data_IF_944210447088
#
_entry.id   IF_944210447088
#
_cell.length_a   1.000
_cell.length_b   1.000
_cell.length_c   1.000
_cell.angle_alpha   90.00
_cell.angle_beta   90.00
_cell.angle_gamma   90.00
#
_symmetry.space_group_name_H-M   'P 1'
#
loop_
_entity.id
_entity.type
_entity.pdbx_description
1 polymer ?
#
# COMPACT_ATOMS: atom_id res chain seq x y z
N UNK A 1 28.55 -18.44 12.32
CA UNK A 1 27.45 -18.17 11.78
C UNK A 1 27.25 -17.38 11.33
N UNK A 2 27.17 -16.02 10.61
CA UNK A 2 25.94 -15.45 10.79
C UNK A 2 24.67 -15.14 10.65
N UNK A 3 23.98 -14.32 11.36
CA UNK A 3 22.66 -14.67 11.56
C UNK A 3 21.94 -14.84 10.04
N UNK A 4 20.57 -14.81 10.14
CA UNK A 4 19.69 -14.84 8.63
C UNK A 4 19.55 -13.95 8.70
N UNK A 5 19.33 -13.49 7.52
CA UNK A 5 18.86 -12.32 6.81
C UNK A 5 17.20 -12.26 6.78
N UNK A 6 16.74 -11.09 7.20
CA UNK A 6 15.24 -11.51 7.68
C UNK A 6 14.66 -10.24 6.73
N UNK A 7 13.75 -10.19 5.99
CA UNK A 7 12.79 -9.09 5.44
C UNK A 7 11.45 -9.20 6.28
N UNK A 8 11.13 -8.15 5.95
CA UNK A 8 9.68 -7.89 6.98
C UNK A 8 8.70 -7.41 5.67
N UNK A 9 7.66 -8.50 5.39
CA UNK A 9 6.87 -7.58 4.14
C UNK A 9 5.70 -7.42 4.75
N UNK A 10 5.56 -6.01 4.24
CA UNK A 10 3.92 -5.30 4.87
C UNK A 10 2.89 -5.39 3.59
N UNK A 11 2.11 -6.06 3.62
CA UNK A 11 0.68 -6.22 2.86
C UNK A 11 -0.01 -4.39 2.45
N UNK A 12 -0.73 -4.26 1.24
CA UNK A 12 -2.05 -3.07 1.54
C UNK A 12 -2.69 -3.53 2.22
N UNK A 13 -3.59 -2.82 2.24
CA UNK A 13 -5.15 -2.82 2.98
C UNK A 13 -5.81 -1.51 3.28
N UNK A 14 -5.63 -0.65 2.92
CA UNK A 14 -6.00 0.92 3.29
C UNK A 14 -5.73 1.51 4.71
N UNK A 15 -7.28 1.15 5.43
CA UNK A 15 -6.94 2.02 7.15
C UNK A 15 -6.78 0.32 7.86
N UNK A 16 -6.57 -1.30 7.08
CA UNK A 16 -6.27 -2.05 8.33
C UNK A 16 -4.55 -2.38 8.11
N UNK A 17 -3.99 -1.45 6.95
CA UNK A 17 -2.54 -1.33 7.33
C UNK A 17 -2.60 -0.73 8.44
N UNK A 18 -2.71 -0.22 9.46
CA UNK A 18 -2.39 0.10 10.51
C UNK A 18 -2.28 -0.95 11.73
N UNK A 19 -2.51 -1.86 11.45
CA UNK A 19 -2.06 -3.50 12.10
C UNK A 19 -0.81 -3.90 11.81
N UNK A 20 0.00 -3.02 10.74
CA UNK A 20 1.45 -3.45 10.93
C UNK A 20 2.18 -2.57 12.20
N UNK A 21 1.51 -1.26 12.15
CA UNK A 21 2.54 -0.85 13.57
C UNK A 21 2.26 -1.71 14.94
N UNK A 22 1.33 -2.38 14.89
CA UNK A 22 1.67 -3.51 16.31
C UNK A 22 2.31 -4.39 16.02
N UNK A 23 2.50 -5.10 14.49
CA UNK A 23 3.60 -5.69 14.08
C UNK A 23 5.02 -5.34 14.92
N UNK A 24 4.98 -3.97 14.16
CA UNK A 24 6.64 -3.34 14.37
C UNK A 24 6.86 -3.26 16.22
N UNK A 25 5.68 -2.64 16.73
CA UNK A 25 5.72 -3.15 18.66
C UNK A 25 6.64 -4.53 18.82
N UNK A 26 5.97 -5.61 18.35
CA UNK A 26 6.23 -7.04 18.73
C UNK A 26 7.42 -7.11 17.90
N UNK A 27 8.05 -6.81 17.09
CA UNK A 27 9.54 -6.93 16.64
C UNK A 27 10.35 -6.72 17.39
N UNK A 28 10.11 -5.00 17.61
CA UNK A 28 10.91 -4.50 18.48
C UNK A 28 10.85 -4.86 20.26
N UNK A 29 9.91 -5.25 20.51
CA UNK A 29 9.86 -5.18 21.80
C UNK A 29 10.70 -6.84 22.33
N UNK A 30 10.10 -7.87 21.71
CA UNK A 30 11.03 -9.18 21.39
C UNK A 30 12.33 -9.23 20.83
N UNK A 31 12.66 -8.03 20.36
CA UNK A 31 14.35 -7.69 19.58
C UNK A 31 14.66 -8.62 18.46
N UNK A 32 13.31 -8.90 17.59
CA UNK A 32 13.68 -9.46 16.19
C UNK A 32 14.31 -8.73 15.05
N UNK A 33 15.52 -8.95 14.42
CA UNK A 33 15.76 -8.31 14.20
C UNK A 33 15.14 -8.05 12.62
N UNK A 34 15.06 -7.23 11.82
CA UNK A 34 14.65 -6.81 10.37
C UNK A 34 15.77 -6.27 9.32
N UNK A 35 16.08 -6.87 8.40
CA UNK A 35 17.49 -6.14 7.60
C UNK A 35 16.94 -6.10 6.39
N UNK A 36 15.85 -5.92 5.90
CA UNK A 36 14.86 -5.04 5.06
C UNK A 36 13.35 -5.17 5.17
N UNK A 37 13.08 -3.67 4.46
CA UNK A 37 11.21 -4.00 4.28
C UNK A 37 11.11 -3.99 2.55
N UNK A 38 10.28 -4.86 2.68
CA UNK A 38 8.91 -4.79 1.08
C UNK A 38 7.81 -4.67 1.67
N UNK A 39 7.19 -3.14 1.44
CA UNK A 39 6.02 -2.41 1.38
C UNK A 39 5.38 -1.87 0.10
N UNK A 40 3.91 -2.59 0.49
CA UNK A 40 2.68 -1.66 -0.39
C UNK A 40 1.87 -1.16 -0.06
N UNK A 41 1.37 -0.05 -1.00
CA UNK A 41 0.55 0.95 0.04
C UNK A 41 0.78 1.26 1.56
N UNK A 42 0.19 1.11 2.24
CA UNK A 42 -0.39 1.26 3.53
C UNK A 42 0.95 0.94 4.23
N UNK A 43 1.40 -0.26 3.92
CA UNK A 43 2.51 -1.58 4.45
C UNK A 43 3.62 -0.45 3.79
N UNK A 44 3.62 0.05 2.52
CA UNK A 44 4.49 0.55 2.36
C UNK A 44 5.30 2.06 3.02
N UNK A 45 3.95 2.90 3.31
CA UNK A 45 3.98 3.93 4.07
C UNK A 45 4.47 3.59 5.57
N UNK A 46 3.91 2.86 6.44
CA UNK A 46 4.90 2.26 7.77
C UNK A 46 6.03 1.99 7.45
N UNK A 47 6.37 1.24 6.39
CA UNK A 47 7.50 0.60 5.96
C UNK A 47 8.88 1.48 6.32
N UNK A 48 8.36 2.59 5.35
CA UNK A 48 9.12 4.03 4.67
C UNK A 48 9.41 4.65 6.22
N UNK A 49 8.17 5.14 7.13
CA UNK A 49 8.47 5.74 8.30
C UNK A 49 9.56 5.24 9.53
N UNK A 50 9.25 3.80 9.89
CA UNK A 50 10.10 2.77 10.64
C UNK A 50 11.50 2.94 9.60
N UNK A 51 11.54 2.47 8.32
CA UNK A 51 12.69 2.85 7.65
C UNK A 51 13.62 4.01 7.96
N UNK A 52 12.98 5.26 8.14
CA UNK A 52 13.49 6.69 8.65
C UNK A 52 13.87 6.52 9.74
N UNK A 53 13.81 5.35 10.95
CA UNK A 53 14.01 5.40 12.42
C UNK A 53 12.62 5.92 13.56
N UNK A 54 11.70 5.92 12.74
CA UNK A 54 10.40 6.73 13.67
C UNK A 54 10.32 5.15 14.78
N UNK A 55 10.13 5.33 15.74
CA UNK A 55 9.41 4.57 16.44
C UNK A 55 8.10 4.15 16.55
N UNK A 56 7.06 2.93 16.56
CA UNK A 56 5.93 2.53 16.41
C UNK A 56 4.98 3.37 17.05
N UNK A 57 4.87 4.25 18.14
CA UNK A 57 4.61 5.08 18.91
C UNK A 57 4.46 6.55 17.48
N UNK A 58 5.40 7.07 17.54
CA UNK A 58 5.79 7.79 16.47
C UNK A 58 4.82 7.77 15.12
N UNK A 59 5.27 6.04 14.45
CA UNK A 59 4.34 5.95 13.22
C UNK A 59 2.98 6.27 13.72
N UNK A 60 2.49 5.75 14.82
CA UNK A 60 0.97 5.50 15.45
C UNK A 60 0.29 7.49 15.11
N UNK A 61 1.44 8.39 15.83
CA UNK A 61 1.19 9.79 15.85
C UNK A 61 0.77 10.13 14.47
N UNK A 62 1.86 9.80 13.74
CA UNK A 62 2.16 10.62 12.12
C UNK A 62 0.71 10.37 11.00
N UNK A 63 0.41 8.82 11.67
CA UNK A 63 -1.05 8.23 10.62
C UNK A 63 -2.10 8.33 11.84
N UNK A 64 -2.12 8.65 12.96
CA UNK A 64 -3.61 9.05 13.67
C UNK A 64 -4.52 9.94 12.45
N UNK A 65 -4.05 11.18 12.19
CA UNK A 65 -5.27 11.85 11.25
C UNK A 65 -5.56 11.11 10.40
N UNK A 66 -5.42 9.76 10.14
CA UNK A 66 -5.61 8.39 8.66
C UNK A 66 -6.43 7.48 9.26
N UNK A 67 -6.60 7.31 11.08
CA UNK A 67 -7.58 6.51 11.84
C UNK A 67 -9.02 6.78 11.77
N UNK A 68 -9.61 8.61 11.35
CA UNK A 68 -10.65 8.82 12.52
C UNK A 68 -11.57 9.75 10.95
N UNK A 69 -11.73 9.52 10.22
CA UNK A 69 -12.17 10.11 8.81
C UNK A 69 -13.76 9.06 8.78
N UNK A 70 -14.37 9.10 8.31
CA UNK A 70 -15.56 8.43 7.60
C UNK A 70 -14.75 9.06 6.43
N UNK A 71 -14.17 8.24 5.79
CA UNK A 71 -13.47 8.27 4.44
C UNK A 71 -14.35 8.22 3.21
N UNK A 72 -15.69 7.78 3.52
CA UNK A 72 -16.97 8.00 2.95
C UNK A 72 -17.76 9.20 2.56
N UNK A 73 -17.17 10.57 3.76
CA UNK A 73 -18.31 11.66 3.77
C UNK A 73 -17.40 12.55 3.11
N UNK A 74 -15.81 12.52 3.44
CA UNK A 74 -15.27 13.59 2.59
C UNK A 74 -14.56 13.16 1.15
N UNK A 75 -14.38 11.78 1.01
CA UNK A 75 -14.17 11.35 -0.25
C UNK A 75 -15.35 11.82 -1.89
N UNK A 76 -16.66 11.99 -1.59
CA UNK A 76 -17.48 12.66 -2.10
C UNK A 76 -17.74 13.81 -2.82
N UNK A 77 -16.76 14.60 -1.67
CA UNK A 77 -16.85 16.30 -2.75
C UNK A 77 -15.11 16.61 -3.28
N UNK A 78 -14.40 16.07 -2.98
CA UNK A 78 -12.78 16.02 -3.41
C UNK A 78 -12.19 14.92 -4.17
N UNK A 79 -12.17 16.05 -5.37
CA UNK A 79 -11.65 15.02 -7.00
C UNK A 79 -10.44 14.43 -6.41
N UNK A 80 -10.61 12.96 -7.34
CA UNK A 80 -9.03 12.10 -7.36
C UNK A 80 -7.71 13.38 -6.97
N UNK A 81 -7.57 14.19 -7.83
CA UNK A 81 -6.54 15.05 -7.45
C UNK A 81 -6.63 15.56 -6.01
N UNK A 82 -7.16 16.12 -5.50
CA UNK A 82 -7.50 17.10 -4.35
C UNK A 82 -7.36 15.99 -2.96
N UNK A 83 -7.29 14.79 -3.26
CA UNK A 83 -7.18 13.62 -2.17
C UNK A 83 -5.52 13.34 -1.88
N UNK A 84 -5.32 13.33 -3.07
CA UNK A 84 -3.28 12.98 -3.80
C UNK A 84 -2.82 14.13 -3.01
N UNK A 85 -3.45 15.68 -3.22
CA UNK A 85 -2.52 16.49 -2.79
C UNK A 85 -2.51 16.73 -1.29
N UNK A 86 -3.66 16.06 -0.56
CA UNK A 86 -3.61 16.41 0.87
C UNK A 86 -2.86 15.34 1.07
N UNK A 87 -2.88 13.99 0.82
CA UNK A 87 -1.61 12.95 1.25
C UNK A 87 0.00 13.43 1.11
N UNK A 88 -0.03 14.65 -0.06
CA UNK A 88 1.38 15.12 -0.11
C UNK A 88 1.36 15.85 0.83
N UNK A 89 0.58 16.61 1.13
CA UNK A 89 0.78 18.11 1.97
C UNK A 89 0.83 16.82 3.39
N UNK A 90 0.20 16.13 3.91
CA UNK A 90 0.78 15.61 5.13
C UNK A 90 2.01 14.70 4.81
N UNK A 91 2.16 14.20 4.11
CA UNK A 91 3.51 13.41 4.09
C UNK A 91 5.04 14.29 3.68
N UNK A 92 4.89 16.01 3.23
CA UNK A 92 5.45 16.95 2.98
C UNK A 92 6.68 16.95 4.09
N UNK A 93 6.21 17.11 5.08
CA UNK A 93 6.92 17.57 6.41
C UNK A 93 8.04 16.67 6.65
N UNK A 94 7.58 15.18 6.14
CA UNK A 94 8.86 13.78 6.88
C UNK A 94 9.63 13.47 5.80
N UNK A 95 8.87 13.59 4.28
CA UNK A 95 8.89 13.00 3.18
C UNK A 95 9.96 13.85 1.85
N UNK A 96 9.77 14.97 2.47
CA UNK A 96 9.93 15.82 0.58
C UNK A 96 11.24 15.99 0.44
N UNK A 97 12.12 16.13 1.17
CA UNK A 97 13.35 16.31 1.46
C UNK A 97 14.02 15.18 1.66
N UNK A 98 13.36 13.43 1.58
CA UNK A 98 14.31 12.38 1.61
C UNK A 98 14.39 11.44 0.31
N UNK A 99 15.39 10.74 0.39
CA UNK A 99 15.51 9.73 -0.41
C UNK A 99 15.73 8.33 0.24
N UNK A 100 15.37 7.05 -0.64
CA UNK A 100 15.42 5.92 -0.34
C UNK A 100 17.49 6.05 0.32
N UNK A 101 17.89 6.65 0.05
CA UNK A 101 19.69 6.19 0.50
C UNK A 101 19.28 7.24 1.88
N UNK A 102 18.83 7.90 2.78
CA UNK A 102 18.46 8.46 3.52
C UNK A 102 17.72 7.55 5.02
N UNK A 103 17.34 6.40 4.24
CA UNK A 103 16.33 5.29 5.71
C UNK A 103 17.64 4.29 5.94
N UNK A 104 17.52 4.44 7.73
CA UNK A 104 18.07 3.56 8.05
C UNK A 104 18.09 2.19 7.86
N UNK A 105 17.05 2.05 7.50
CA UNK A 105 16.72 0.26 6.94
C UNK A 105 16.11 0.23 5.87
N UNK A 106 16.52 -0.67 4.67
CA UNK A 106 16.48 -0.95 3.43
C UNK A 106 15.23 -0.95 3.62
N UNK A 107 14.46 -0.10 2.58
CA UNK A 107 12.82 -0.43 1.97
C UNK A 107 12.65 -0.17 0.58
N UNK A 108 11.94 -1.11 0.00
CA UNK A 108 11.64 -1.51 -0.97
C UNK A 108 9.83 -1.05 -0.94
N UNK A 109 9.01 -0.03 -2.47
CA UNK A 109 8.06 0.08 -2.27
C UNK A 109 7.20 -0.28 -3.81
N UNK A 110 6.22 -1.05 -3.49
CA UNK A 110 5.89 -1.56 -4.33
C UNK A 110 4.76 -1.15 -5.26
N UNK A 111 4.84 -1.20 -6.70
CA UNK A 111 4.00 0.13 -7.69
C UNK A 111 3.59 -0.79 -8.38
N UNK A 112 2.16 -0.51 -9.29
CA UNK A 112 2.31 -1.17 -10.97
C UNK A 112 2.39 0.21 -11.47
N UNK A 113 3.12 -0.24 -12.80
CA UNK A 113 3.10 0.43 -14.27
C UNK A 113 1.91 0.27 -14.58
N UNK A 114 1.24 0.90 -15.11
CA UNK A 114 -0.23 0.77 -15.57
C UNK A 114 -0.23 0.62 -17.36
N UNK A 115 1.18 1.62 -17.71
CA UNK A 115 1.44 1.68 -19.29
C UNK A 115 1.58 0.09 -19.82
N UNK A 116 2.27 -0.51 -18.92
CA UNK A 116 3.35 -1.66 -19.28
C UNK A 116 2.88 -3.13 -18.94
N UNK A 117 1.87 -2.93 -17.71
CA UNK A 117 1.09 -3.84 -17.16
C UNK A 117 2.06 -4.44 -16.11
N UNK A 118 2.95 -4.56 -15.48
CA UNK A 118 4.05 -4.63 -14.70
C UNK A 118 4.17 -4.45 -13.16
N UNK A 119 4.83 -5.27 -12.59
CA UNK A 119 5.23 -4.63 -11.46
C UNK A 119 6.19 -3.80 -11.02
N UNK A 120 6.43 -2.89 -10.43
CA UNK A 120 7.35 -1.76 -9.82
C UNK A 120 8.10 -1.65 -8.91
N UNK A 121 9.34 -2.11 -8.38
CA UNK A 121 10.16 -1.94 -7.10
C UNK A 121 10.69 -0.84 -6.95
N UNK A 122 10.61 0.64 -6.30
CA UNK A 122 10.65 1.17 -5.74
C UNK A 122 12.01 1.44 -4.62
N UNK A 123 13.14 1.48 -4.67
CA UNK A 123 14.10 1.25 -3.64
C UNK A 123 15.04 2.89 -4.03
N UNK A 124 14.96 3.32 -4.89
CA UNK A 124 15.78 4.58 -5.10
C UNK A 124 15.13 5.70 -5.47
N UNK A 125 15.76 6.79 -5.52
CA UNK A 125 15.33 8.08 -5.46
C UNK A 125 14.45 9.37 -4.53
N UNK A 126 13.57 10.06 -5.03
CA UNK A 126 13.02 10.59 -3.64
C UNK A 126 11.41 10.07 -2.72
N UNK A 127 11.71 9.84 -1.81
CA UNK A 127 10.66 8.79 -0.90
C UNK A 127 8.84 9.78 -1.04
N UNK A 128 8.97 10.54 -1.11
CA UNK A 128 7.42 11.10 -1.63
C UNK A 128 6.64 10.49 -2.39
N UNK A 129 7.22 10.86 -4.14
CA UNK A 129 6.68 10.54 -4.64
C UNK A 129 6.17 8.99 -5.08
N UNK A 130 7.17 8.30 -4.36
CA UNK A 130 7.60 6.58 -4.29
C UNK A 130 5.92 6.18 -3.31
N UNK A 131 6.34 6.79 -2.49
CA UNK A 131 4.52 6.33 -1.09
C UNK A 131 3.59 6.95 -1.87
N UNK A 132 3.58 7.89 -2.82
CA UNK A 132 2.45 8.46 -3.58
C UNK A 132 2.07 7.16 -4.67
N UNK A 133 2.66 7.02 -5.06
CA UNK A 133 2.76 5.68 -6.12
C UNK A 133 2.24 4.27 -5.36
N UNK A 134 3.22 3.93 -4.63
CA UNK A 134 2.75 2.78 -3.89
C UNK A 134 0.95 2.86 -3.32
N UNK A 135 0.76 3.80 -3.07
CA UNK A 135 -0.38 4.53 -2.77
C UNK A 135 -1.89 4.94 -3.46
N UNK A 136 -1.10 4.81 -4.61
CA UNK A 136 -2.30 5.26 -5.22
C UNK A 136 -3.43 4.46 -6.24
N UNK A 137 -4.44 3.93 -5.57
CA UNK A 137 -5.55 2.81 -5.37
C UNK A 137 -6.01 3.63 -6.69
N UNK A 138 -6.45 2.91 -8.57
CA UNK A 138 -7.11 2.97 -8.49
C UNK A 138 -8.80 3.57 -8.21
N UNK A 139 -9.55 4.78 -8.62
CA UNK A 139 -10.54 5.10 -8.20
C UNK A 139 -10.50 6.13 -6.86
N UNK A 140 -9.45 5.33 -5.76
CA UNK A 140 -9.26 6.47 -4.84
C UNK A 140 -8.38 7.58 -5.01
N UNK A 141 -7.17 7.41 -5.60
CA UNK A 141 -6.24 8.19 -5.84
C UNK A 141 -5.71 8.43 -7.19
N UNK A 142 -5.10 9.21 -8.35
CA UNK A 142 -5.09 9.34 -9.36
C UNK A 142 -3.33 8.55 -9.61
N UNK A 143 -3.15 7.64 -10.91
CA UNK A 143 -1.90 7.18 -10.86
C UNK A 143 -0.50 8.94 -10.59
N UNK A 144 0.67 8.15 -10.37
CA UNK A 144 1.87 9.00 -10.30
C UNK A 144 2.75 8.78 -11.68
N UNK A 145 2.73 9.76 -11.98
CA UNK A 145 3.92 9.85 -13.53
C UNK A 145 5.45 9.52 -13.05
N UNK A 146 6.01 8.68 -13.61
CA UNK A 146 7.59 8.32 -13.61
C UNK A 146 7.95 8.25 -14.87
N UNK A 147 8.62 8.87 -15.43
CA UNK A 147 9.27 8.81 -16.54
C UNK A 147 8.48 8.53 -17.58
N UNK A 148 8.25 7.38 -18.41
CA UNK A 148 7.63 6.72 -19.46
C UNK A 148 6.28 6.16 -18.83
N UNK A 149 6.10 5.77 -16.99
CA UNK A 149 5.70 4.76 -16.74
C UNK A 149 4.49 5.72 -15.76
N UNK A 150 3.70 4.93 -16.06
CA UNK A 150 2.58 5.57 -15.08
C UNK A 150 2.27 4.45 -13.64
N UNK A 151 2.44 5.11 -12.63
CA UNK A 151 2.49 4.02 -11.52
C UNK A 151 1.22 4.18 -10.48
N UNK A 152 0.93 3.04 -10.59
CA UNK A 152 -0.32 2.95 -9.44
C UNK A 152 0.08 2.34 -8.17
N UNK A 153 -1.11 1.60 -6.91
CA UNK A 153 -0.78 1.23 -5.98
C UNK A 153 -0.07 0.01 -6.63
N UNK A 154 0.80 -0.74 -5.86
CA UNK A 154 1.18 -2.59 -5.83
C UNK A 154 0.44 -3.46 -5.72
N UNK A 155 -0.62 -2.81 -4.88
CA UNK A 155 -1.95 -3.98 -4.50
C UNK A 155 -2.33 -4.37 -5.53
N UNK A 156 -2.65 -3.76 -7.01
CA UNK A 156 -3.30 -4.12 -8.05
C UNK A 156 -2.96 -5.97 -8.65
N UNK A 157 -1.64 -5.68 -8.64
CA UNK A 157 -0.76 -7.28 -9.15
C UNK A 157 -0.70 -8.00 -7.85
N UNK A 158 0.15 -7.90 -7.01
CA UNK A 158 0.65 -8.05 -5.52
C UNK A 158 0.57 -7.13 -4.49
N UNK A 159 -0.56 -7.82 -3.47
CA UNK A 159 -0.12 -7.00 -2.12
C UNK A 159 0.82 -7.41 -1.10
N UNK A 160 1.36 -8.57 -1.15
CA UNK A 160 2.42 -9.25 -0.40
C UNK A 160 3.79 -9.51 -1.21
N UNK A 161 4.30 -9.20 -1.75
CA UNK A 161 4.96 -8.97 -2.41
C UNK A 161 6.46 -9.72 -1.95
N UNK A 162 6.31 -10.95 -1.36
CA UNK A 162 7.33 -11.93 -0.53
C UNK A 162 8.90 -12.12 -1.69
N UNK A 163 8.03 -12.45 -2.70
CA UNK A 163 8.76 -12.73 -4.30
C UNK A 163 10.00 -11.66 -4.32
N UNK A 164 10.30 -10.31 -4.27
CA UNK A 164 10.97 -9.06 -3.79
C UNK A 164 11.86 -9.19 -3.08
N UNK A 165 11.76 -10.15 -1.69
CA UNK A 165 12.18 -9.63 -0.61
C UNK A 165 13.26 -11.04 -0.79
N UNK A 166 12.91 -12.32 -1.30
CA UNK A 166 13.60 -13.34 -1.76
C UNK A 166 14.68 -12.75 -2.78
N UNK A 167 14.07 -12.03 -3.83
CA UNK A 167 15.07 -11.42 -4.57
C UNK A 167 16.23 -10.56 -4.44
N UNK A 168 16.27 -10.06 -3.06
CA UNK A 168 16.54 -9.33 -2.67
C UNK A 168 17.85 -9.84 -1.14
N UNK A 169 17.80 -11.52 -1.12
CA UNK A 169 18.74 -12.42 -0.72
C UNK A 169 17.97 -12.17 0.51
N UNK A 170 17.18 -12.05 0.84
CA UNK A 170 16.54 -12.70 2.30
C UNK A 170 16.72 -14.08 2.10
N UNK A 171 16.67 -14.73 3.76
CA UNK A 171 16.57 -15.90 4.34
C UNK A 171 15.48 -16.47 4.84
N UNK A 172 14.84 -15.36 5.11
CA UNK A 172 13.82 -15.71 6.19
C UNK A 172 12.95 -14.28 5.92
N UNK A 173 11.35 -14.60 6.09
CA UNK A 173 10.51 -13.80 5.84
C UNK A 173 9.54 -13.82 6.63
N UNK A 174 8.94 -12.75 6.93
CA UNK A 174 7.62 -12.39 8.13
C UNK A 174 7.01 -11.51 7.27
N UNK A 175 5.80 -12.41 6.96
CA UNK A 175 4.83 -11.57 5.68
C UNK A 175 3.64 -11.29 6.81
N UNK A 176 3.28 -10.09 6.25
CA UNK A 176 1.92 -9.26 7.21
C UNK A 176 0.53 -8.96 6.33
N UNK A 177 0.00 -9.99 6.53
CA UNK A 177 -1.04 -9.85 5.59
C UNK A 177 -2.26 -9.11 6.69
N UNK A 178 -3.06 -8.20 6.06
CA UNK A 178 -3.86 -7.46 6.87
C UNK A 178 -5.38 -7.51 5.96
N UNK A 179 -5.93 -8.18 5.28
CA UNK A 179 -7.04 -8.64 4.63
C UNK A 179 -7.53 -9.96 5.20
N UNK A 180 -8.86 -9.90 5.65
CA UNK A 180 -9.87 -10.73 5.83
C UNK A 180 -9.82 -12.16 5.00
N UNK A 181 -9.88 -13.32 5.12
CA UNK A 181 -9.79 -14.80 4.51
C UNK A 181 -11.04 -14.67 3.74
N UNK A 182 -11.08 -14.74 2.55
CA UNK A 182 -12.41 -14.46 1.69
C UNK A 182 -13.54 -15.65 2.06
N UNK A 183 -14.53 -15.26 2.89
CA UNK A 183 -15.38 -16.12 3.21
C UNK A 183 -16.21 -16.34 1.64
N UNK A 184 -16.74 -17.54 2.51
CA UNK A 184 -17.80 -17.74 0.86
C UNK A 184 -19.13 -17.01 0.84
N UNK A 185 -19.56 -17.46 2.21
CA UNK A 185 -21.11 -16.96 2.45
C UNK A 185 -20.80 -15.33 2.72
N UNK A 186 -20.16 -14.34 2.13
CA UNK A 186 -19.77 -13.09 2.56
C UNK A 186 -18.95 -12.72 1.49
N UNK A 187 -19.39 -12.49 -0.02
CA UNK A 187 -17.83 -12.33 -1.06
C UNK A 187 -18.06 -10.38 -0.62
N UNK A 188 -17.33 -10.03 -1.20
CA UNK A 188 -17.25 -8.49 -1.24
C UNK A 188 -17.93 -8.05 -2.28
N UNK A 189 -18.73 -7.14 -2.15
CA UNK A 189 -19.76 -6.53 -3.61
C UNK A 189 -19.46 -5.52 -4.10
N UNK A 190 -18.09 -5.06 -4.44
CA UNK A 190 -16.61 -4.38 -5.20
C UNK A 190 -15.45 -4.12 -4.54
N UNK A 191 -14.60 -4.70 -6.08
CA UNK A 191 -13.19 -4.36 -5.45
C UNK A 191 -12.39 -3.44 -4.67
N UNK A 192 -13.10 -2.08 -4.82
CA UNK A 192 -12.45 -0.97 -4.14
C UNK A 192 -12.78 -0.92 -2.82
N UNK A 193 -13.69 -1.33 -2.14
CA UNK A 193 -14.26 -1.91 -0.56
C UNK A 193 -13.54 -3.02 -0.04
N UNK A 194 -13.10 -4.64 -1.42
CA UNK A 194 -12.04 -5.66 -0.47
C UNK A 194 -10.69 -4.99 -0.21
N UNK A 195 -9.98 -4.28 -1.11
CA UNK A 195 -8.94 -3.49 -1.07
C UNK A 195 -8.93 -2.26 -0.04
N UNK A 196 -9.69 -1.27 -0.20
CA UNK A 196 -9.94 -0.21 1.25
C UNK A 196 -10.34 -0.92 2.74
N UNK A 197 -11.06 -1.72 3.13
CA UNK A 197 -11.52 -2.63 4.01
C UNK A 197 -12.58 -1.89 4.59
N UNK A 198 -13.62 -1.12 3.66
CA UNK A 198 -14.97 -0.71 4.50
C UNK A 198 -15.52 -0.60 2.59
N UNK A 199 -16.92 -0.75 3.57
CA UNK A 199 -18.13 -1.07 2.32
C UNK A 199 -18.48 0.54 1.46
N UNK A 200 -18.04 0.49 0.46
CA UNK A 200 -18.90 1.99 -0.12
C UNK A 200 -19.79 1.53 -0.53
N UNK A 201 -20.72 2.98 -0.81
CA UNK A 201 -22.21 3.08 -0.90
C UNK A 201 -22.58 2.92 -1.68
N UNK A 202 -23.54 1.44 -2.15
CA UNK A 202 -23.99 1.06 -3.29
C UNK A 202 -24.41 1.62 -4.40
N UNK A 203 -23.99 1.04 -4.96
CA UNK A 203 -24.01 2.22 -7.10
C UNK A 203 -22.92 2.68 -7.59
N UNK A 204 -21.68 2.94 -6.19
CA UNK A 204 -20.72 3.65 -7.06
C UNK A 204 -19.94 2.76 -8.06
N UNK A 205 -19.97 1.25 -7.62
CA UNK A 205 -19.10 0.49 -8.57
C UNK A 205 -19.98 -0.87 -8.43
N UNK A 206 -21.18 -1.05 -8.27
CA UNK A 206 -22.17 -2.72 -8.56
C UNK A 206 -21.87 -3.14 -9.52
N UNK A 207 -21.23 -4.36 -9.05
CA UNK A 207 -21.16 -5.47 -9.99
C UNK A 207 -22.43 -6.40 -10.19
N UNK A 208 -23.52 -6.41 -9.16
CA UNK A 208 -24.36 -6.68 -8.91
C UNK A 208 -25.50 -5.93 -9.72
N UNK A 209 -25.78 -5.88 -11.03
CA UNK A 209 -26.69 -4.86 -11.76
C UNK A 209 -26.79 -5.17 -12.80
N UNK A 210 -28.04 -4.78 -13.73
CA UNK A 210 -27.56 -5.07 -15.61
C UNK A 210 -26.84 -4.21 -16.68
N UNK A 211 -26.34 -3.46 -15.29
CA UNK A 211 -25.28 -2.64 -15.71
C UNK A 211 -23.58 -3.00 -15.52
N UNK A 212 -23.40 -4.71 -15.48
CA UNK A 212 -22.31 -4.88 -15.47
C UNK A 212 -21.55 -4.58 -17.06
N UNK A 213 -21.91 -4.58 -17.50
CA UNK A 213 -21.41 -4.56 -18.97
C UNK A 213 -20.92 -3.14 -19.20
N UNK A 214 -20.91 -1.71 -18.63
CA UNK A 214 -20.43 -0.26 -18.49
C UNK A 214 -19.21 -0.08 -17.70
N UNK A 215 -18.87 -1.19 -16.68
CA UNK A 215 -17.66 -0.76 -16.18
C UNK A 215 -16.42 -0.71 -16.91
N UNK A 216 -15.75 0.59 -17.05
CA UNK A 216 -14.53 0.68 -17.73
C UNK A 216 -13.82 0.04 -17.60
N UNK A 217 -13.26 -0.96 -18.39
CA UNK A 217 -12.63 -2.43 -18.97
C UNK A 217 -11.26 -2.45 -17.73
N UNK A 218 -10.67 -1.79 -17.42
CA UNK A 218 -9.73 -1.86 -16.43
C UNK A 218 -9.97 -2.01 -15.06
N UNK A 219 -11.02 -1.79 -14.41
CA UNK A 219 -11.64 -2.26 -12.78
C UNK A 219 -12.06 -3.92 -13.16
N UNK A 220 -12.97 -3.96 -14.27
CA UNK A 220 -13.19 -5.64 -14.64
C UNK A 220 -12.11 -6.52 -15.20
N UNK A 221 -11.07 -6.17 -16.06
CA UNK A 221 -9.86 -6.64 -15.87
C UNK A 221 -8.96 -6.71 -14.64
N UNK A 222 -8.69 -6.16 -13.72
CA UNK A 222 -8.20 -6.09 -12.37
C UNK A 222 -8.86 -6.86 -11.72
N UNK A 223 -9.89 -7.50 -11.84
CA UNK A 223 -10.82 -8.67 -11.35
C UNK A 223 -10.61 -10.17 -12.19
N UNK A 224 -10.34 -9.73 -13.24
CA UNK A 224 -9.97 -11.30 -13.95
C UNK A 224 -9.06 -11.82 -13.62
N UNK A 225 -8.13 -11.13 -13.56
CA UNK A 225 -6.26 -11.40 -13.30
C UNK A 225 -5.95 -11.99 -11.98
N UNK A 226 -7.16 -11.89 -10.72
CA UNK A 226 -6.45 -12.00 -9.39
C UNK A 226 -7.46 -13.72 -9.51
N UNK A 227 -7.94 -13.99 -10.50
CA UNK A 227 -8.63 -15.90 -10.04
C UNK A 227 -7.91 -16.67 -11.47
N UNK A 228 -7.12 -16.03 -12.41
CA UNK A 228 -6.77 -17.31 -12.91
C UNK A 228 -5.55 -17.47 -12.90
#
# INVERSE_FOLDING_TARGET
MARPKIALVLGGGGSRGLAHIGVLEVLVREGIPVDLIVGTSMGGIVGVLFGLGLSPAQIAQELSPLQGIPFLDRLKLISLRGRQQRAREHFADILEDKTFADLALPVTLMAVDMVHGQEVALCEGPLLPAVLASSAVPGAFPPVNHNDMQLADGGVIDSLATHVAYAQNAERVIAVDVYPPLEKDKPWTDPISAIMGFQLPPGLFSITGPEADKIPTAAASMWRSVRS
#
